data_IF_960603465328
#
_entry.id   IF_960603465328
#
_cell.length_a   1.000
_cell.length_b   1.000
_cell.length_c   1.000
_cell.angle_alpha   90.00
_cell.angle_beta   90.00
_cell.angle_gamma   90.00
#
_symmetry.space_group_name_H-M   'P 1'
#
loop_
_entity.id
_entity.type
_entity.pdbx_description
1 polymer ?
#
# COMPACT_ATOMS: atom_id res chain seq x y z
N UNK A 1 11.66 37.88 -37.24
CA UNK A 1 12.05 38.07 -35.68
C UNK A 1 11.63 36.78 -34.86
N UNK A 2 12.20 35.95 -34.80
CA UNK A 2 12.16 34.93 -33.78
C UNK A 2 11.95 35.20 -32.75
N UNK A 3 11.85 34.87 -31.72
CA UNK A 3 11.86 34.80 -30.17
C UNK A 3 12.12 33.49 -29.57
N UNK A 4 13.59 33.17 -29.63
CA UNK A 4 13.40 31.92 -28.84
C UNK A 4 13.32 32.36 -27.46
N UNK A 5 11.72 31.33 -26.79
CA UNK A 5 12.17 31.27 -25.59
C UNK A 5 12.81 30.17 -25.04
N UNK A 6 13.68 30.32 -24.44
CA UNK A 6 14.65 29.48 -22.96
C UNK A 6 13.75 29.35 -22.14
N UNK A 7 13.40 28.00 -21.90
CA UNK A 7 12.91 27.07 -20.94
C UNK A 7 14.14 26.85 -19.90
N UNK A 8 14.40 27.72 -18.97
CA UNK A 8 15.34 27.60 -17.92
C UNK A 8 14.60 26.65 -17.03
N UNK A 9 15.45 25.22 -17.34
CA UNK A 9 15.15 24.44 -16.19
C UNK A 9 15.91 24.73 -15.01
N UNK A 10 15.46 25.42 -13.99
CA UNK A 10 15.70 25.32 -12.73
C UNK A 10 15.98 23.88 -11.90
N UNK A 11 16.98 23.14 -12.31
CA UNK A 11 17.11 22.04 -11.63
C UNK A 11 17.19 22.74 -9.86
N UNK A 12 16.22 22.47 -9.11
CA UNK A 12 16.40 22.80 -7.92
C UNK A 12 17.82 21.79 -6.81
N UNK A 13 18.64 22.41 -6.70
CA UNK A 13 19.78 21.99 -5.75
C UNK A 13 19.64 21.89 -4.65
N UNK A 14 19.10 21.33 -3.87
CA UNK A 14 18.96 21.23 -2.38
C UNK A 14 20.40 21.01 -1.67
N UNK A 15 21.42 21.90 -1.81
CA UNK A 15 22.24 21.99 -0.45
C UNK A 15 22.00 21.34 0.84
N UNK A 16 22.69 20.34 0.73
CA UNK A 16 23.24 19.38 1.92
C UNK A 16 23.31 20.54 3.20
N UNK A 17 22.60 20.33 3.99
CA UNK A 17 23.46 21.21 5.83
C UNK A 17 24.80 20.51 5.54
N UNK A 18 25.94 21.54 6.35
CA UNK A 18 27.41 21.46 6.59
C UNK A 18 27.29 19.74 7.56
N UNK A 19 26.34 19.36 8.39
CA UNK A 19 26.53 18.42 9.02
C UNK A 19 26.25 17.44 8.69
N UNK A 20 25.31 17.41 7.50
CA UNK A 20 25.26 15.66 6.84
C UNK A 20 26.49 15.78 6.23
N UNK A 21 27.22 16.35 5.64
CA UNK A 21 28.33 16.24 5.03
C UNK A 21 29.58 15.37 5.73
N UNK A 22 29.38 15.72 7.26
CA UNK A 22 30.40 15.21 7.68
C UNK A 22 30.30 13.60 8.35
N UNK A 23 28.68 13.53 8.73
CA UNK A 23 28.45 12.32 8.61
C UNK A 23 27.97 11.38 7.12
N UNK A 24 28.48 11.29 6.00
CA UNK A 24 28.33 11.23 4.81
C UNK A 24 29.78 10.69 4.45
N UNK A 25 30.95 11.30 5.17
CA UNK A 25 32.37 11.12 4.79
C UNK A 25 32.81 10.10 5.93
N UNK A 26 31.77 9.24 6.77
CA UNK A 26 32.19 8.40 7.61
C UNK A 26 31.97 6.95 6.83
N UNK A 27 34.00 6.33 6.73
CA UNK A 27 33.41 4.77 6.65
C UNK A 27 32.87 3.89 7.24
N UNK A 28 31.84 3.46 7.01
CA UNK A 28 31.54 2.14 7.63
C UNK A 28 31.89 1.03 7.65
N UNK A 29 32.95 0.38 6.74
CA UNK A 29 33.28 -0.59 6.25
C UNK A 29 35.01 -0.36 6.73
N UNK A 30 35.11 0.17 7.55
CA UNK A 30 36.30 0.23 8.29
C UNK A 30 36.42 0.52 9.84
N UNK A 31 37.60 0.30 10.53
CA UNK A 31 37.42 -0.05 11.87
C UNK A 31 37.26 1.31 12.75
N UNK A 32 38.08 2.43 11.89
CA UNK A 32 38.26 3.47 12.70
C UNK A 32 36.61 4.34 12.50
N UNK A 33 36.05 4.29 11.12
CA UNK A 33 34.73 4.77 10.79
C UNK A 33 34.03 4.01 11.52
N UNK A 34 33.60 2.97 12.25
CA UNK A 34 32.45 1.92 12.83
C UNK A 34 32.97 2.72 14.12
N UNK A 35 34.41 3.03 14.93
CA UNK A 35 34.30 3.02 16.29
C UNK A 35 33.68 4.97 16.15
N UNK A 36 33.92 5.08 15.52
CA UNK A 36 33.53 6.88 14.73
C UNK A 36 32.22 6.76 15.26
N UNK A 37 31.37 5.94 14.36
CA UNK A 37 29.88 6.00 14.42
C UNK A 37 29.39 5.16 15.59
N UNK A 38 30.18 4.69 16.57
CA UNK A 38 29.62 3.94 17.52
C UNK A 38 29.47 4.66 18.96
N UNK A 39 30.61 5.77 18.67
CA UNK A 39 30.76 6.39 19.60
C UNK A 39 29.96 8.28 20.17
N UNK A 40 29.46 8.24 18.21
CA UNK A 40 28.62 9.07 18.36
C UNK A 40 26.94 8.96 18.58
N UNK A 41 26.72 7.51 18.16
CA UNK A 41 25.52 6.71 18.26
C UNK A 41 24.91 6.52 19.99
N UNK A 42 26.34 6.39 20.75
CA UNK A 42 26.24 6.11 22.03
C UNK A 42 26.06 7.57 23.06
N UNK A 43 26.62 8.58 22.32
CA UNK A 43 26.18 9.78 23.01
C UNK A 43 24.40 10.49 22.21
N UNK A 44 24.06 9.63 20.99
CA UNK A 44 22.38 10.50 20.95
C UNK A 44 21.41 9.25 21.46
N UNK A 45 22.10 7.92 22.06
CA UNK A 45 21.50 6.91 22.51
C UNK A 45 20.85 7.09 24.28
N UNK A 46 21.87 7.97 24.25
CA UNK A 46 21.64 8.62 26.54
C UNK A 46 20.59 9.20 26.51
N UNK A 47 19.86 9.76 25.16
CA UNK A 47 18.47 10.69 25.52
C UNK A 47 17.52 9.79 25.10
N UNK A 48 16.25 9.42 26.45
CA UNK A 48 15.33 8.92 25.96
C UNK A 48 14.33 8.66 24.99
N UNK A 49 14.60 10.07 24.26
CA UNK A 49 14.13 10.71 23.16
C UNK A 49 14.73 10.53 21.86
N UNK A 50 15.69 10.04 22.01
CA UNK A 50 16.51 9.56 20.52
C UNK A 50 15.83 8.98 19.59
N UNK A 51 14.62 7.98 19.42
CA UNK A 51 13.89 6.73 18.69
C UNK A 51 14.82 5.68 18.70
N UNK A 52 16.16 5.77 18.47
CA UNK A 52 17.41 4.74 18.48
C UNK A 52 17.08 3.49 20.12
N UNK A 53 16.99 2.62 19.51
CA UNK A 53 17.02 1.67 20.62
C UNK A 53 17.93 0.79 20.89
N UNK A 54 18.99 0.91 20.20
CA UNK A 54 20.98 0.31 20.13
C UNK A 54 21.43 1.40 19.45
N UNK A 55 23.05 0.88 19.87
CA UNK A 55 24.12 1.40 18.87
C UNK A 55 24.06 0.35 17.12
N UNK A 56 23.60 -0.85 17.61
CA UNK A 56 23.15 -1.83 16.14
C UNK A 56 22.53 -1.24 15.35
N UNK A 57 21.35 -0.43 15.78
CA UNK A 57 19.86 -0.35 14.98
C UNK A 57 20.49 1.12 14.70
N UNK A 58 21.37 1.88 15.37
CA UNK A 58 22.02 3.17 14.94
C UNK A 58 22.77 2.87 13.27
N UNK A 59 23.48 1.89 13.73
CA UNK A 59 24.69 1.39 12.45
C UNK A 59 23.89 1.34 11.50
N UNK A 60 22.63 0.10 11.84
CA UNK A 60 22.12 -0.26 10.66
C UNK A 60 20.82 1.14 9.73
N UNK A 61 21.00 1.99 10.15
CA UNK A 61 19.90 3.61 10.29
C UNK A 61 21.25 3.79 8.96
N UNK A 62 22.38 4.22 10.02
CA UNK A 62 23.18 5.04 9.07
C UNK A 62 23.80 4.24 7.92
N UNK A 63 23.85 2.83 7.88
CA UNK A 63 24.21 2.09 6.41
C UNK A 63 22.78 2.30 5.52
N UNK A 64 21.90 2.42 5.81
CA UNK A 64 20.78 2.43 5.07
C UNK A 64 20.59 4.41 4.81
N UNK A 65 21.14 5.26 5.51
CA UNK A 65 20.56 6.70 4.87
C UNK A 65 21.75 6.90 3.90
N UNK A 66 23.06 6.00 3.77
CA UNK A 66 24.28 6.30 3.06
C UNK A 66 23.91 5.47 1.80
N UNK A 67 23.25 4.04 1.82
CA UNK A 67 22.85 3.43 0.42
C UNK A 67 21.62 4.34 -0.22
N UNK A 68 20.98 5.36 0.70
CA UNK A 68 19.27 5.75 0.23
C UNK A 68 20.26 7.19 -0.24
N UNK A 69 21.46 7.63 0.15
CA UNK A 69 21.67 8.78 -0.18
C UNK A 69 20.91 10.39 0.53
N UNK A 70 20.34 9.79 1.72
CA UNK A 70 19.76 10.86 2.73
C UNK A 70 20.75 11.17 3.81
N UNK A 71 19.75 12.42 4.71
CA UNK A 71 20.42 12.68 5.85
C UNK A 71 20.36 11.89 6.41
N UNK A 72 21.15 11.67 7.82
CA UNK A 72 21.08 10.92 8.87
C UNK A 72 20.10 11.03 9.94
N UNK A 73 19.69 12.30 10.16
CA UNK A 73 18.90 12.59 10.95
C UNK A 73 17.58 12.83 10.36
N UNK A 74 17.41 12.44 8.92
CA UNK A 74 15.61 12.29 8.78
C UNK A 74 15.87 11.00 8.58
N UNK A 75 16.79 10.46 8.61
CA UNK A 75 17.00 8.55 8.77
C UNK A 75 16.21 8.09 10.36
N UNK A 76 17.05 8.62 11.20
CA UNK A 76 16.65 8.59 12.45
C UNK A 76 14.65 8.52 12.75
N UNK A 77 14.38 9.54 12.33
CA UNK A 77 12.88 9.42 12.29
C UNK A 77 12.14 8.67 11.17
N UNK A 78 12.75 8.28 10.37
CA UNK A 78 11.77 7.72 9.30
C UNK A 78 12.28 6.09 8.64
N UNK A 79 13.31 5.49 9.42
CA UNK A 79 13.91 4.33 8.95
C UNK A 79 13.69 4.03 10.46
N UNK A 80 12.89 2.56 10.23
CA UNK A 80 12.84 1.58 11.94
C UNK A 80 13.73 0.06 11.39
N UNK A 81 14.21 -0.21 12.45
CA UNK A 81 14.57 -1.87 12.77
C UNK A 81 14.04 -2.41 13.35
N UNK A 82 13.61 -3.83 12.32
CA UNK A 82 12.28 -4.42 12.56
C UNK A 82 13.40 -5.78 12.84
N UNK A 83 13.44 -6.41 13.83
CA UNK A 83 14.03 -7.48 13.82
C UNK A 83 15.35 -7.77 12.98
N UNK A 84 16.17 -6.76 12.84
CA UNK A 84 17.34 -6.74 12.64
C UNK A 84 17.27 -5.94 10.96
N UNK A 85 16.22 -5.82 10.35
CA UNK A 85 15.93 -5.39 8.95
C UNK A 85 15.25 -3.88 9.11
N UNK A 86 15.98 -3.38 8.27
CA UNK A 86 15.51 -2.07 8.13
C UNK A 86 14.41 -1.75 7.18
N UNK A 87 13.31 -0.95 7.75
CA UNK A 87 12.20 -0.70 6.96
C UNK A 87 11.94 0.68 6.43
N UNK A 88 11.24 1.38 6.14
CA UNK A 88 11.62 2.89 6.02
C UNK A 88 9.77 2.96 5.44
N UNK A 89 9.13 4.27 5.96
CA UNK A 89 8.00 4.96 5.99
C UNK A 89 7.92 5.24 4.55
N UNK A 90 6.56 5.32 4.29
CA UNK A 90 6.24 5.69 3.01
C UNK A 90 6.86 7.48 2.47
N UNK A 91 6.84 8.01 3.43
CA UNK A 91 7.18 8.80 3.18
C UNK A 91 8.91 9.72 2.54
N UNK A 92 9.41 8.35 3.01
CA UNK A 92 10.82 8.19 2.95
C UNK A 92 10.45 7.60 0.85
N UNK A 93 10.10 6.54 0.71
CA UNK A 93 9.53 5.84 -0.45
C UNK A 93 9.00 7.62 -1.12
N UNK A 94 8.05 8.15 -0.94
CA UNK A 94 7.66 9.09 -2.21
C UNK A 94 8.48 9.90 -2.55
N UNK A 95 9.86 10.73 -1.14
CA UNK A 95 10.51 12.02 -1.34
C UNK A 95 11.59 10.74 -2.44
N UNK A 96 12.29 9.87 -2.22
CA UNK A 96 13.03 9.43 -3.27
C UNK A 96 12.40 9.03 -4.61
N UNK A 97 11.04 8.52 -4.84
CA UNK A 97 10.33 9.00 -6.18
C UNK A 97 10.56 10.06 -6.54
N UNK A 98 10.06 11.16 -6.31
CA UNK A 98 10.04 12.60 -6.50
C UNK A 98 11.45 13.04 -7.15
N UNK A 99 12.73 12.34 -6.02
CA UNK A 99 14.02 12.95 -6.48
C UNK A 99 14.69 11.79 -7.73
N UNK A 100 13.51 10.54 -8.34
CA UNK A 100 14.31 10.24 -9.61
C UNK A 100 13.34 10.66 -10.58
N UNK A 101 12.88 11.83 -10.27
CA UNK A 101 11.38 12.43 -11.37
C UNK A 101 10.61 11.31 -11.87
N UNK A 102 9.92 10.60 -10.25
CA UNK A 102 8.90 9.86 -10.91
C UNK A 102 8.28 10.64 -10.01
N UNK A 103 7.01 10.54 -11.09
CA UNK A 103 4.89 11.26 -10.58
C UNK A 103 4.42 10.33 -10.35
N UNK A 104 3.28 10.26 -9.80
CA UNK A 104 1.97 9.57 -9.26
C UNK A 104 0.70 9.86 -9.18
N UNK A 105 -0.22 9.78 -9.69
CA UNK A 105 -1.64 10.19 -9.15
C UNK A 105 -2.39 8.71 -8.41
N UNK A 106 -3.09 9.15 -7.77
CA UNK A 106 -4.14 8.60 -6.85
C UNK A 106 -5.89 8.39 -7.87
N UNK A 107 -5.86 7.53 -8.33
CA UNK A 107 -6.77 7.22 -9.30
C UNK A 107 -8.19 6.45 -8.55
N UNK A 108 -8.04 5.68 -7.28
CA UNK A 108 -8.80 5.35 -6.53
C UNK A 108 -8.46 5.65 -5.33
N UNK A 109 -8.82 6.29 -4.20
CA UNK A 109 -8.82 6.42 -2.64
C UNK A 109 -9.37 6.08 -1.92
N UNK A 110 -9.85 4.59 -1.70
CA UNK A 110 -9.92 4.17 -0.76
C UNK A 110 -11.39 3.54 -1.29
N UNK A 111 -11.85 3.76 -2.46
CA UNK A 111 -13.23 3.84 -3.32
C UNK A 111 -14.06 2.32 -2.88
N UNK A 112 -15.48 2.33 -2.70
CA UNK A 112 -16.26 1.01 -2.40
C UNK A 112 -16.40 0.45 -3.40
N UNK A 113 -16.39 -0.67 -3.97
CA UNK A 113 -16.31 -1.74 -5.11
C UNK A 113 -18.25 -1.94 -5.05
N UNK A 114 -18.59 -2.22 -5.54
CA UNK A 114 -20.17 -3.05 -5.25
C UNK A 114 -19.89 -4.09 -6.76
N UNK A 115 -20.95 -5.21 -6.12
CA UNK A 115 -20.79 -6.12 -7.32
C UNK A 115 -22.39 -5.49 -8.32
N UNK A 116 -22.47 -6.05 -10.01
CA UNK A 116 -22.98 -5.54 -10.54
C UNK A 116 -23.55 -7.03 -11.25
N UNK A 117 -24.66 -6.71 -11.79
CA UNK A 117 -25.35 -8.76 -12.13
C UNK A 117 -26.25 -8.10 -13.78
N UNK A 118 -26.38 -9.12 -14.72
CA UNK A 118 -27.33 -8.51 -15.69
C UNK A 118 -28.55 -9.93 -15.39
N UNK A 119 -28.51 -9.98 -14.49
CA UNK A 119 -29.85 -10.92 -13.90
C UNK A 119 -29.62 -12.31 -13.94
N UNK A 120 -27.92 -12.81 -14.92
CA UNK A 120 -27.88 -14.27 -14.67
C UNK A 120 -26.63 -14.36 -14.00
N UNK A 121 -25.76 -13.66 -14.20
CA UNK A 121 -23.86 -13.60 -13.77
C UNK A 121 -23.99 -12.42 -13.02
N UNK A 122 -23.20 -12.47 -11.57
CA UNK A 122 -22.39 -11.69 -10.99
C UNK A 122 -21.20 -11.19 -11.69
N UNK A 123 -20.72 -9.53 -11.44
CA UNK A 123 -20.05 -9.29 -11.77
C UNK A 123 -19.36 -8.43 -10.80
N UNK A 124 -17.73 -8.12 -10.40
CA UNK A 124 -17.24 -7.24 -9.57
C UNK A 124 -16.65 -6.04 -10.23
N UNK A 125 -17.05 -4.91 -10.01
CA UNK A 125 -16.73 -3.63 -10.40
C UNK A 125 -15.04 -3.77 -11.43
N UNK A 126 -14.02 -4.37 -10.40
CA UNK A 126 -12.93 -4.62 -11.56
C UNK A 126 -12.95 -5.84 -12.74
N UNK A 127 -13.84 -6.76 -12.91
CA UNK A 127 -13.97 -7.73 -13.43
C UNK A 127 -14.67 -7.29 -14.82
N UNK A 128 -15.47 -6.09 -15.14
CA UNK A 128 -16.37 -5.65 -16.00
C UNK A 128 -15.40 -5.77 -17.38
N UNK A 129 -15.80 -6.41 -18.32
CA UNK A 129 -15.40 -6.50 -19.58
C UNK A 129 -15.56 -4.91 -20.36
N UNK A 130 -15.15 -4.24 -21.21
CA UNK A 130 -14.86 -3.17 -21.50
C UNK A 130 -16.18 -2.94 -22.54
N UNK A 131 -16.87 -4.01 -22.83
CA UNK A 131 -18.16 -3.92 -23.54
C UNK A 131 -19.43 -3.47 -22.71
N UNK A 132 -19.15 -3.38 -21.45
CA UNK A 132 -20.55 -3.47 -20.04
C UNK A 132 -20.56 -2.36 -20.14
N UNK A 133 -22.36 -2.22 -20.11
CA UNK A 133 -22.11 -0.75 -19.80
C UNK A 133 -23.24 -0.73 -18.06
N UNK A 134 -23.01 0.06 -17.86
CA UNK A 134 -23.30 0.58 -16.22
C UNK A 134 -24.30 1.03 -15.93
N UNK A 135 -26.08 0.19 -15.47
CA UNK A 135 -26.90 0.83 -15.50
C UNK A 135 -27.42 1.03 -13.96
N UNK A 136 -28.45 1.73 -13.55
CA UNK A 136 -28.56 2.09 -12.43
C UNK A 136 -29.72 0.80 -12.24
N UNK A 137 -30.58 0.53 -12.55
CA UNK A 137 -31.61 -0.29 -12.73
C UNK A 137 -31.79 -1.94 -13.99
N UNK A 138 -32.61 -2.79 -14.16
CA UNK A 138 -32.50 -3.76 -15.17
C UNK A 138 -33.50 -2.65 -16.30
N UNK A 139 -34.18 -1.71 -16.33
CA UNK A 139 -34.95 -1.05 -17.24
C UNK A 139 -34.04 -0.24 -17.73
N UNK A 140 -32.91 0.38 -17.41
CA UNK A 140 -31.94 1.10 -17.89
C UNK A 140 -31.54 0.04 -18.76
N UNK A 141 -31.23 -0.90 -18.13
CA UNK A 141 -30.30 -2.38 -18.75
C UNK A 141 -30.61 -2.46 -19.73
N UNK A 142 -31.76 -2.98 -19.94
CA UNK A 142 -32.51 -3.12 -21.23
C UNK A 142 -32.72 -1.83 -22.45
N UNK A 143 -32.51 -1.04 -21.93
CA UNK A 143 -33.13 0.42 -22.64
C UNK A 143 -31.77 0.59 -23.65
N UNK A 144 -30.41 0.01 -22.70
CA UNK A 144 -29.12 0.18 -23.13
C UNK A 144 -28.64 -0.68 -24.02
N UNK A 145 -29.20 -2.02 -23.89
CA UNK A 145 -28.34 -3.05 -24.51
C UNK A 145 -28.67 -3.06 -25.44
N UNK A 146 -27.73 -3.94 -26.34
CA UNK A 146 -27.81 -4.45 -27.98
C UNK A 146 -27.60 -5.66 -28.07
N UNK A 147 -26.86 -6.17 -29.20
CA UNK A 147 -26.32 -7.61 -29.49
C UNK A 147 -25.36 -7.73 -29.03
N UNK A 148 -24.26 -6.84 -28.61
CA UNK A 148 -23.24 -6.54 -28.98
C UNK A 148 -22.83 -6.18 -27.24
N UNK A 149 -23.72 -5.71 -26.55
CA UNK A 149 -23.53 -5.09 -25.12
C UNK A 149 -24.51 -5.27 -23.68
N UNK A 150 -23.20 -5.86 -22.75
CA UNK A 150 -24.04 -6.10 -21.82
C UNK A 150 -24.45 -4.79 -20.84
N UNK A 151 -25.79 -4.99 -20.58
CA UNK A 151 -26.16 -4.07 -19.55
C UNK A 151 -25.91 -4.73 -18.12
N UNK A 152 -25.10 -3.95 -17.35
CA UNK A 152 -25.47 -4.75 -15.62
C UNK A 152 -25.27 -3.70 -14.96
N UNK A 153 -26.12 -3.58 -13.48
CA UNK A 153 -26.74 -2.92 -12.83
C UNK A 153 -26.96 -3.30 -10.73
N UNK A 154 -26.31 -2.47 -10.06
CA UNK A 154 -25.82 -2.88 -8.68
C UNK A 154 -26.92 -3.80 -8.06
N UNK A 155 -26.51 -5.07 -7.74
CA UNK A 155 -27.15 -5.92 -7.17
C UNK A 155 -27.86 -5.02 -5.52
N UNK A 156 -29.24 -5.70 -5.44
CA UNK A 156 -30.21 -4.87 -4.27
C UNK A 156 -30.43 -6.60 -3.63
N UNK A 157 -30.29 -6.51 -2.06
CA UNK A 157 -30.94 -7.56 -1.20
C UNK A 157 -31.91 -6.75 -0.17
N UNK A 158 -32.58 -7.93 -0.37
CA UNK A 158 -33.92 -7.63 0.70
C UNK A 158 -33.78 -8.34 1.95
N UNK A 159 -34.09 -8.86 3.62
CA UNK A 159 -33.74 -9.46 4.29
C UNK A 159 -35.43 -10.43 4.69
N UNK A 160 -34.95 -11.50 5.38
CA UNK A 160 -36.24 -11.97 5.91
C UNK A 160 -37.48 -11.19 6.90
N UNK A 161 -38.28 -11.76 7.79
CA UNK A 161 -39.15 -11.49 8.43
C UNK A 161 -38.70 -10.81 9.70
N UNK A 162 -37.68 -11.54 9.87
CA UNK A 162 -36.38 -11.14 11.48
C UNK A 162 -35.30 -10.05 10.99
N UNK A 163 -35.50 -9.61 10.52
CA UNK A 163 -34.71 -8.35 9.92
C UNK A 163 -33.13 -8.89 9.95
N UNK A 164 -32.79 -10.01 10.00
CA UNK A 164 -31.11 -10.86 9.55
C UNK A 164 -30.80 -9.94 8.33
N UNK A 165 -29.24 -9.56 8.88
CA UNK A 165 -28.49 -8.55 7.67
C UNK A 165 -27.45 -9.98 7.48
N UNK A 166 -28.00 -10.36 5.86
CA UNK A 166 -27.22 -11.50 4.96
C UNK A 166 -26.84 -10.82 3.83
N UNK A 167 -25.73 -11.70 3.74
CA UNK A 167 -24.81 -10.89 2.80
C UNK A 167 -24.92 -11.77 1.40
N UNK A 168 -24.79 -11.55 0.22
CA UNK A 168 -24.85 -12.17 -0.85
C UNK A 168 -25.11 -13.71 -1.01
N UNK A 169 -24.11 -14.27 -0.11
CA UNK A 169 -23.50 -15.59 -0.27
C UNK A 169 -24.68 -16.54 0.89
N UNK A 170 -25.14 -15.86 1.75
CA UNK A 170 -25.84 -16.57 3.00
C UNK A 170 -27.71 -16.48 2.90
N UNK A 171 -27.83 -16.20 1.42
CA UNK A 171 -29.50 -15.82 1.28
C UNK A 171 -29.99 -17.63 1.22
N UNK A 172 -30.67 -17.74 2.51
CA UNK A 172 -31.70 -18.55 2.70
C UNK A 172 -32.94 -19.02 1.77
N UNK A 173 -33.33 -19.71 2.30
CA UNK A 173 -34.71 -20.32 1.81
C UNK A 173 -35.98 -19.30 2.46
N UNK A 174 -35.75 -18.24 3.09
CA UNK A 174 -36.49 -17.32 3.78
C UNK A 174 -36.37 -15.69 3.71
N UNK A 175 -35.28 -15.87 2.78
CA UNK A 175 -34.66 -14.85 1.87
C UNK A 175 -35.30 -14.07 0.18
N UNK A 176 -35.78 -13.44 -0.28
CA UNK A 176 -36.06 -13.65 -2.17
C UNK A 176 -34.69 -12.29 -2.39
N UNK A 177 -34.19 -12.67 -3.11
CA UNK A 177 -33.30 -11.86 -3.96
C UNK A 177 -34.02 -11.06 -4.74
N UNK A 178 -34.32 -9.63 -4.91
CA UNK A 178 -34.84 -8.88 -5.32
C UNK A 178 -33.57 -7.83 -5.84
N UNK A 179 -33.81 -7.34 -7.98
CA UNK A 179 -33.17 -6.73 -8.21
C UNK A 179 -33.07 -5.20 -7.87
N UNK A 180 -34.42 -4.78 -7.30
CA UNK A 180 -34.81 -3.42 -7.34
C UNK A 180 -35.96 -3.26 -6.26
N UNK A 181 -35.73 -2.02 -6.03
CA UNK A 181 -37.52 -2.08 -4.74
C UNK A 181 -38.71 -2.22 -5.76
N UNK A 182 -39.13 -2.41 -6.86
CA UNK A 182 -40.35 -2.25 -7.14
C UNK A 182 -40.44 -4.16 -7.18
N UNK A 183 -39.54 -4.83 -7.70
CA UNK A 183 -39.55 -6.42 -7.40
C UNK A 183 -39.35 -7.23 -5.93
N UNK A 184 -39.18 -6.15 -5.31
CA UNK A 184 -38.89 -6.75 -3.45
C UNK A 184 -40.68 -6.47 -3.50
N UNK A 185 -41.45 -4.98 -3.57
CA UNK A 185 -42.51 -4.51 -2.93
C UNK A 185 -43.53 -5.84 -3.89
N UNK A 186 -43.16 -6.50 -4.87
CA UNK A 186 -43.98 -7.53 -5.84
C UNK A 186 -44.03 -8.72 -5.06
N UNK A 187 -42.60 -8.92 -5.04
CA UNK A 187 -42.49 -10.45 -4.05
C UNK A 187 -43.20 -10.41 -2.98
N UNK A 188 -42.83 -9.45 -2.34
CA UNK A 188 -43.12 -8.92 -0.55
C UNK A 188 -44.86 -9.26 -0.51
N UNK A 189 -45.34 -8.51 -1.48
CA UNK A 189 -47.32 -8.68 -1.46
C UNK A 189 -47.58 -9.88 -1.87
N UNK A 190 -47.11 -10.72 -2.92
CA UNK A 190 -47.56 -12.32 -3.57
C UNK A 190 -47.24 -12.80 -1.86
N UNK A 191 -45.74 -13.21 -1.66
CA UNK A 191 -45.44 -13.74 -0.14
C UNK A 191 -45.95 -13.71 0.98
N UNK A 192 -46.66 -12.58 1.34
CA UNK A 192 -46.77 -11.72 2.57
C UNK A 192 -45.91 -11.21 3.20
N UNK A 193 -44.57 -10.98 3.25
CA UNK A 193 -43.57 -10.41 3.56
C UNK A 193 -42.95 -9.40 3.76
N UNK A 194 -42.44 -9.04 4.89
CA UNK A 194 -42.30 -7.67 5.10
C UNK A 194 -40.95 -7.15 4.42
N UNK A 195 -41.08 -6.12 3.93
CA UNK A 195 -39.39 -5.92 3.28
C UNK A 195 -38.78 -5.03 4.04
N UNK A 196 -37.62 -5.68 4.15
CA UNK A 196 -36.55 -5.16 4.62
C UNK A 196 -35.98 -4.54 3.76
N UNK A 197 -35.44 -3.50 3.22
CA UNK A 197 -34.24 -2.89 2.29
C UNK A 197 -32.67 -3.22 3.52
N UNK A 198 -31.91 -3.92 2.89
CA UNK A 198 -30.32 -3.77 2.78
C UNK A 198 -30.04 -2.81 2.07
N UNK A 199 -29.46 -1.48 2.57
CA UNK A 199 -28.73 -1.16 2.05
C UNK A 199 -27.46 -1.52 0.79
N UNK A 200 -27.54 -1.16 -0.19
CA UNK A 200 -26.00 -2.39 -1.29
C UNK A 200 -24.86 -1.47 -0.22
N UNK A 201 -24.12 -2.29 0.42
CA UNK A 201 -23.11 -1.98 1.73
C UNK A 201 -22.37 -2.55 0.40
N UNK A 202 -20.43 -1.70 0.19
CA UNK A 202 -19.21 -1.86 -0.59
C UNK A 202 -19.46 -3.68 0.22
N UNK A 203 -18.54 -4.72 -1.05
CA UNK A 203 -18.29 -5.89 -0.89
C UNK A 203 -16.78 -5.28 -0.37
N UNK A 204 -16.03 -4.24 -0.89
CA UNK A 204 -14.93 -3.94 -0.73
C UNK A 204 -14.53 -2.37 -1.20
N UNK A 205 -13.49 -1.98 -0.41
CA UNK A 205 -12.59 -0.92 -1.14
C UNK A 205 -11.40 -0.71 -1.48
N UNK A 206 -11.01 -0.47 -2.43
CA UNK A 206 -9.79 -0.41 -3.39
C UNK A 206 -9.30 1.13 -3.18
N UNK A 207 -7.80 1.18 -3.23
CA UNK A 207 -6.98 2.02 -3.38
C UNK A 207 -5.98 1.66 -4.53
N UNK A 208 -6.03 2.59 -5.49
CA UNK A 208 -5.40 2.62 -6.55
C UNK A 208 -4.33 3.39 -7.18
N UNK A 209 -3.41 3.63 -7.39
CA UNK A 209 -2.15 4.72 -7.97
C UNK A 209 -1.84 4.45 -9.18
N UNK A 210 -1.67 5.18 -9.92
CA UNK A 210 -0.70 5.22 -11.43
C UNK A 210 0.77 5.81 -11.56
N UNK A 211 1.56 5.48 -11.77
CA UNK A 211 2.81 6.08 -11.68
C UNK A 211 3.77 6.42 -13.14
N UNK A 212 4.33 7.37 -13.25
CA UNK A 212 4.93 7.45 -14.54
C UNK A 212 6.17 7.88 -14.17
N UNK A 213 7.03 7.35 -15.69
CA UNK A 213 8.78 7.56 -15.39
C UNK A 213 9.40 7.81 -16.74
N UNK A 214 10.16 8.96 -16.53
CA UNK A 214 10.85 8.71 -17.66
C UNK A 214 12.09 8.61 -17.63
N UNK A 215 13.03 7.92 -18.63
CA UNK A 215 14.07 7.38 -18.55
C UNK A 215 14.51 7.01 -19.81
N UNK A 216 16.44 8.05 -20.02
CA UNK A 216 16.96 7.95 -20.74
C UNK A 216 17.45 6.71 -21.33
N UNK A 217 16.89 6.27 -22.06
CA UNK A 217 17.53 4.49 -22.44
C UNK A 217 18.31 4.72 -24.13
N UNK A 218 19.52 4.84 -24.12
CA UNK A 218 20.58 4.94 -25.44
C UNK A 218 19.99 6.11 -26.23
N UNK A 219 19.89 7.11 -25.65
CA UNK A 219 20.10 8.18 -26.14
C UNK A 219 18.41 8.69 -26.46
N UNK A 220 17.89 7.63 -25.84
CA UNK A 220 16.17 7.67 -26.45
C UNK A 220 15.35 8.12 -24.68
N UNK A 221 13.83 9.02 -25.21
CA UNK A 221 13.73 9.24 -23.99
C UNK A 221 12.17 8.01 -23.91
N UNK A 222 12.49 7.14 -23.07
CA UNK A 222 11.08 6.29 -22.84
C UNK A 222 10.44 7.02 -21.45
N UNK A 223 9.04 7.02 -22.15
CA UNK A 223 8.24 6.80 -20.77
C UNK A 223 7.84 5.64 -20.56
N UNK A 224 7.76 5.73 -19.00
CA UNK A 224 7.47 3.93 -18.28
C UNK A 224 6.27 4.23 -17.11
N UNK A 225 5.10 3.46 -17.71
CA UNK A 225 3.80 3.23 -16.47
C UNK A 225 4.14 1.95 -15.87
N UNK A 226 3.17 2.10 -14.39
CA UNK A 226 3.62 1.12 -13.83
C UNK A 226 1.83 1.36 -12.88
N UNK A 227 1.01 0.54 -12.80
CA UNK A 227 -0.19 1.03 -11.84
C UNK A 227 0.22 -0.19 -10.72
N UNK A 228 -0.64 0.27 -9.57
CA UNK A 228 -1.06 -0.45 -8.30
C UNK A 228 -2.39 -0.98 -7.70
N UNK A 229 -2.76 -1.70 -7.06
CA UNK A 229 -3.82 -1.07 -6.44
C UNK A 229 -3.74 -2.50 -4.96
N UNK A 230 -4.44 -2.43 -4.17
CA UNK A 230 -4.29 -2.69 -2.71
C UNK A 230 -5.73 -2.30 -2.22
N UNK A 231 -6.62 -3.65 -2.08
CA UNK A 231 -7.97 -3.55 -1.27
C UNK A 231 -7.92 -4.02 0.36
N UNK A 232 -9.51 -3.37 0.80
CA UNK A 232 -9.58 -4.15 1.97
C UNK A 232 -9.52 -5.65 2.31
N UNK A 233 -10.05 -6.34 1.04
CA UNK A 233 -10.18 -8.15 1.53
C UNK A 233 -9.00 -8.35 1.16
N UNK A 234 -8.28 -7.35 0.30
CA UNK A 234 -6.75 -7.95 0.09
C UNK A 234 -5.87 -8.14 1.82
N UNK A 235 -5.93 -7.19 2.25
CA UNK A 235 -5.32 -6.80 3.63
C UNK A 235 -5.92 -7.78 4.56
N UNK A 236 -7.43 -8.38 4.30
CA UNK A 236 -8.09 -9.10 5.51
C UNK A 236 -7.82 -10.41 4.95
N UNK A 237 -7.57 -10.80 4.33
CA UNK A 237 -6.94 -11.98 3.59
C UNK A 237 -5.54 -12.08 3.53
N UNK A 238 -4.71 -11.09 4.37
CA UNK A 238 -3.39 -11.37 4.71
C UNK A 238 -3.33 -10.86 5.93
N UNK A 239 -4.41 -11.10 7.09
CA UNK A 239 -4.33 -11.11 8.48
C UNK A 239 -4.21 -9.53 8.71
N UNK A 240 -4.33 -8.92 7.90
CA UNK A 240 -3.48 -7.18 8.51
C UNK A 240 -4.30 -6.77 9.59
N UNK A 241 -5.71 -7.35 9.25
CA UNK A 241 -6.77 -6.75 10.46
C UNK A 241 -6.78 -6.91 11.36
N UNK A 242 -5.94 -8.28 12.08
CA UNK A 242 -5.73 -8.69 13.12
C UNK A 242 -4.24 -7.77 14.14
N UNK A 243 -3.98 -6.38 13.36
CA UNK A 243 -2.93 -5.34 14.30
C UNK A 243 -3.98 -4.02 14.03
N UNK A 244 -4.02 -3.73 15.32
CA UNK A 244 -5.32 -2.84 15.70
C UNK A 244 -4.68 -1.44 14.92
N UNK A 245 -3.39 -0.86 14.48
CA UNK A 245 -3.63 0.05 12.97
C UNK A 245 -4.61 -0.05 11.68
N UNK A 246 -4.62 -1.09 11.72
CA UNK A 246 -5.43 -1.11 10.46
C UNK A 246 -6.92 -1.25 10.54
N UNK A 247 -7.27 -2.23 11.63
CA UNK A 247 -8.53 -1.94 12.28
C UNK A 247 -8.92 -0.42 12.76
N UNK A 248 -8.19 0.46 12.97
CA UNK A 248 -8.34 1.79 12.84
C UNK A 248 -8.07 2.87 12.36
N UNK A 249 -7.27 2.42 11.45
CA UNK A 249 -7.05 3.48 9.88
C UNK A 249 -6.60 2.38 8.66
N UNK A 250 -7.48 1.93 8.45
CA UNK A 250 -7.45 1.15 6.95
C UNK A 250 -7.48 1.71 5.71
N UNK A 251 -8.10 2.72 5.61
CA UNK A 251 -7.91 3.82 4.13
C UNK A 251 -6.60 4.37 4.58
N UNK A 252 -5.53 4.46 5.44
CA UNK A 252 -4.41 5.06 5.46
C UNK A 252 -3.34 3.67 5.18
N UNK A 253 -3.44 2.55 5.65
CA UNK A 253 -2.50 1.40 5.74
C UNK A 253 -2.73 1.29 4.34
N UNK A 254 -4.05 0.64 3.97
CA UNK A 254 -4.54 0.32 2.14
C UNK A 254 -3.78 1.12 1.33
N UNK A 255 -3.79 2.51 2.04
CA UNK A 255 -3.18 3.52 0.50
C UNK A 255 -1.40 3.45 0.59
N UNK A 256 -0.99 3.45 1.63
CA UNK A 256 0.24 3.29 1.50
C UNK A 256 1.13 2.07 0.69
N UNK A 257 0.15 0.67 1.00
CA UNK A 257 0.45 -0.57 0.70
C UNK A 257 -0.05 -0.70 -0.76
N UNK A 258 -0.83 0.04 -1.34
CA UNK A 258 -1.07 -0.02 -2.93
C UNK A 258 0.02 1.07 -3.12
N UNK A 259 0.43 2.51 -2.30
CA UNK A 259 1.42 3.38 -3.14
C UNK A 259 3.21 2.51 -3.23
N UNK A 260 3.24 1.61 -2.22
CA UNK A 260 4.70 0.56 -1.87
C UNK A 260 4.74 -0.06 -3.23
N UNK A 261 3.75 -1.29 -3.81
CA UNK A 261 4.03 -1.48 -4.75
C UNK A 261 3.95 -1.55 -5.75
N UNK A 262 3.46 -0.61 -6.20
CA UNK A 262 3.19 0.97 -7.64
C UNK A 262 5.17 1.37 -7.70
N UNK A 263 5.38 2.13 -6.33
CA UNK A 263 6.79 2.87 -6.20
C UNK A 263 7.73 1.53 -6.63
N UNK A 264 7.56 0.29 -5.97
CA UNK A 264 9.11 -0.76 -6.52
C UNK A 264 8.65 -1.27 -7.74
N UNK A 265 7.52 -1.21 -8.30
CA UNK A 265 7.55 -1.59 -9.79
C UNK A 265 8.12 -0.53 -10.65
N UNK A 266 8.07 0.65 -9.93
CA UNK A 266 8.35 1.64 -11.42
C UNK A 266 9.76 2.03 -11.14
N UNK A 267 10.27 1.74 -9.99
CA UNK A 267 11.65 2.48 -9.44
C UNK A 267 12.63 1.39 -8.35
N UNK A 268 11.89 -0.01 -9.08
CA UNK A 268 12.82 -0.92 -8.62
C UNK A 268 14.49 -1.20 -8.45
N UNK A 269 15.19 -0.43 -9.23
CA UNK A 269 16.63 -0.02 -9.98
C UNK A 269 16.79 1.32 -8.72
N UNK A 270 15.88 2.07 -8.22
CA UNK A 270 16.51 3.21 -7.35
C UNK A 270 16.07 2.98 -5.87
N UNK A 271 15.37 2.74 -5.78
CA UNK A 271 14.69 2.00 -4.49
C UNK A 271 15.94 0.60 -3.93
N UNK A 272 16.34 0.13 -4.84
CA UNK A 272 16.86 -0.77 -4.57
C UNK A 272 16.54 -2.25 -3.02
N UNK A 273 15.24 -2.87 -3.34
CA UNK A 273 14.66 -3.05 -2.59
C UNK A 273 14.32 -3.01 -1.07
N UNK A 274 14.56 -1.50 -1.02
CA UNK A 274 13.54 -1.11 0.13
C UNK A 274 12.37 -1.68 0.52
N UNK A 275 12.07 -2.26 1.51
CA UNK A 275 10.54 -2.40 1.84
C UNK A 275 10.29 -0.73 3.02
N UNK A 276 8.76 -1.44 3.19
CA UNK A 276 8.15 0.02 4.34
C UNK A 276 8.18 -0.41 5.24
N UNK A 277 7.66 -0.39 6.40
CA UNK A 277 7.83 -0.82 8.12
C UNK A 277 6.86 -2.06 8.33
N UNK A 278 5.54 -1.90 7.47
CA UNK A 278 4.58 -2.51 7.37
C UNK A 278 5.01 -3.88 6.59
N UNK A 279 5.62 -3.67 5.74
CA UNK A 279 5.97 -4.90 4.63
C UNK A 279 7.12 -5.97 5.65
N UNK A 280 7.79 -5.45 6.37
CA UNK A 280 8.93 -5.83 7.15
C UNK A 280 8.01 -6.80 8.06
N UNK A 281 7.54 -6.25 8.67
CA UNK A 281 6.10 -6.71 9.70
C UNK A 281 5.15 -7.83 9.51
N UNK A 282 5.25 -7.89 8.36
CA UNK A 282 4.47 -9.31 7.72
C UNK A 282 5.33 -10.66 7.19
N UNK A 283 6.41 -10.28 6.40
CA UNK A 283 7.10 -10.71 6.38
C UNK A 283 7.92 -11.78 7.73
N UNK A 284 8.01 -10.97 8.99
CA UNK A 284 8.69 -11.43 9.99
C UNK A 284 7.51 -11.98 11.24
N UNK A 285 5.75 -11.80 10.71
CA UNK A 285 4.84 -12.24 11.39
C UNK A 285 4.09 -13.61 11.22
N UNK A 286 5.12 -13.58 9.24
CA UNK A 286 4.15 -15.03 8.46
C UNK A 286 5.48 -16.32 8.74
N UNK A 287 6.71 -15.57 9.51
CA UNK A 287 7.65 -17.01 9.90
C UNK A 287 7.67 -16.28 11.10
N UNK A 288 6.93 -17.63 11.48
CA UNK A 288 7.65 -18.48 13.33
C UNK A 288 9.02 -18.83 12.91
N UNK A 289 9.82 -17.64 12.97
CA UNK A 289 11.31 -17.94 13.38
C UNK A 289 11.05 -18.15 14.74
N UNK A 290 11.34 -20.16 14.85
CA UNK A 290 11.84 -20.09 15.96
C UNK A 290 13.32 -19.78 16.78
N UNK A 291 12.96 -18.93 17.49
CA UNK A 291 14.56 -18.01 18.20
C UNK A 291 15.18 -18.83 18.28
N UNK A 292 15.62 -20.15 18.32
CA UNK A 292 16.85 -20.97 18.79
C UNK A 292 17.69 -20.81 17.99
N UNK A 293 17.75 -20.47 16.47
CA UNK A 293 18.77 -20.52 15.61
C UNK A 293 19.49 -18.97 15.35
N UNK A 294 19.29 -18.28 16.22
CA UNK A 294 20.64 -16.93 16.56
C UNK A 294 21.63 -17.72 17.67
N UNK A 295 22.81 -17.97 16.96
CA UNK A 295 23.83 -18.47 18.13
C UNK A 295 24.01 -17.52 18.78
N UNK A 296 24.05 -17.25 19.72
CA UNK A 296 24.67 -16.53 20.95
C UNK A 296 26.19 -15.95 20.82
N UNK A 297 26.79 -15.04 20.35
CA UNK A 297 28.38 -14.86 19.84
C UNK A 297 29.04 -14.37 21.25
N UNK A 298 28.82 -14.48 22.33
CA UNK A 298 29.03 -14.70 23.80
C UNK A 298 29.11 -15.97 23.94
N UNK A 299 28.62 -17.18 23.36
CA UNK A 299 29.81 -18.29 23.64
C UNK A 299 30.82 -19.03 22.68
N UNK A 300 31.48 -18.22 21.85
CA UNK A 300 32.60 -18.07 21.12
C UNK A 300 33.68 -17.26 21.54
N UNK A 301 33.44 -16.83 22.75
CA UNK A 301 34.63 -16.59 23.43
C UNK A 301 35.39 -16.99 24.77
N UNK A 302 34.83 -18.22 25.14
CA UNK A 302 35.16 -18.91 26.12
C UNK A 302 36.06 -20.09 26.05
N UNK A 303 35.80 -20.82 24.39
CA UNK A 303 36.22 -21.50 24.10
C UNK A 303 37.78 -21.73 23.35
N UNK A 304 38.77 -20.32 24.24
CA UNK A 304 40.09 -19.88 23.39
C UNK A 304 40.85 -19.60 24.78
N UNK A 305 40.69 -20.05 26.03
CA UNK A 305 41.97 -20.01 26.76
C UNK A 305 41.66 -21.89 27.92
N UNK A 306 42.59 -22.29 27.04
CA UNK A 306 43.25 -23.69 27.74
C UNK A 306 44.11 -24.01 26.89
#
# INVERSE_FOLDING_TARGET
MNKEESTNNRTMVVKRSETDTALANVNLLDEKGIAQAEYFLKKIITSDKSGLKSVQDGLAIMMRAKDLNLPFSTCIEHVHVINGKTGVDVHIVKALLLRAGIVWNCTKDYVPQYQYTDGNTIYLETQLPDYVVKCRNAKEAEEKTNDDVVGVYPLRYYADLKGNKYNEFEINAQCVKCINKIQAIKVANEGKFPIIRIPAQPIDFVTEYEFTRFKTINGKVVEMHAKSHFSYSEAANAGLFEKDTYKKYPRILISHRSFAYGARDIASDYLMGVMTDDEIMEVIGNTNLDTDDFVNVEEINSSTQD
#
